data_IF_125557682039
#
_entry.id   IF_125557682039
#
_cell.length_a   1.000
_cell.length_b   1.000
_cell.length_c   1.000
_cell.angle_alpha   90.00
_cell.angle_beta   90.00
_cell.angle_gamma   90.00
#
_symmetry.space_group_name_H-M   'P 1'
#
loop_
_entity.id
_entity.type
_entity.pdbx_description
1 polymer ?
#
# COMPACT_ATOMS: atom_id res chain seq x y z
N UNK A 1 -9.54 32.13 1.67
CA UNK A 1 -8.36 31.43 1.44
C UNK A 1 -7.62 30.64 0.94
N UNK A 2 -6.94 30.72 -0.39
CA UNK A 2 -6.25 29.47 -1.25
C UNK A 2 -5.98 28.35 -0.29
N UNK A 3 -6.45 27.58 -0.61
CA UNK A 3 -6.04 26.05 0.02
C UNK A 3 -4.77 25.77 -0.34
N UNK A 4 -3.43 25.59 0.57
CA UNK A 4 -2.35 25.90 -0.01
C UNK A 4 -2.16 23.85 0.13
N UNK A 5 -2.27 24.12 -1.71
CA UNK A 5 -2.23 22.40 -1.69
C UNK A 5 -0.92 22.07 -2.06
N UNK A 6 -0.86 20.89 -1.11
CA UNK A 6 0.67 20.82 -1.01
C UNK A 6 1.14 18.98 -1.85
N UNK A 7 -0.07 18.57 -2.83
CA UNK A 7 -0.18 17.74 -3.73
C UNK A 7 -0.84 18.09 -4.96
N UNK A 8 0.02 18.29 -5.61
CA UNK A 8 -0.07 19.12 -6.94
C UNK A 8 0.54 18.36 -8.02
N UNK A 9 -0.30 18.90 -9.61
CA UNK A 9 -0.38 18.09 -10.63
C UNK A 9 1.15 17.94 -11.60
N UNK A 10 1.61 17.23 -12.05
CA UNK A 10 2.86 17.23 -12.66
C UNK A 10 2.99 18.17 -14.18
N UNK A 11 3.91 18.41 -14.24
CA UNK A 11 3.97 19.25 -15.72
C UNK A 11 3.19 18.86 -16.94
N UNK A 12 3.15 19.63 -17.84
CA UNK A 12 2.12 19.63 -18.72
C UNK A 12 2.89 18.53 -19.93
N UNK A 13 4.22 19.08 -19.81
CA UNK A 13 4.85 18.08 -20.65
C UNK A 13 5.41 16.49 -20.25
N UNK A 14 5.19 16.25 -19.19
CA UNK A 14 5.40 14.62 -18.10
C UNK A 14 3.97 14.48 -18.41
N UNK A 15 2.74 15.05 -18.48
CA UNK A 15 1.44 14.59 -19.01
C UNK A 15 1.47 14.13 -20.49
N UNK A 16 1.94 14.96 -21.38
CA UNK A 16 2.13 14.68 -22.96
C UNK A 16 3.01 13.42 -23.18
N UNK A 17 4.19 13.10 -22.26
CA UNK A 17 4.85 12.22 -22.66
C UNK A 17 3.91 10.62 -21.75
N UNK A 18 3.54 10.64 -20.92
CA UNK A 18 2.78 9.84 -20.35
C UNK A 18 2.04 9.17 -21.48
N UNK A 19 1.20 10.00 -22.00
CA UNK A 19 0.16 9.47 -22.48
C UNK A 19 0.82 8.87 -24.04
N UNK A 20 1.62 9.84 -24.58
CA UNK A 20 2.17 9.44 -25.54
C UNK A 20 3.00 8.18 -25.58
N UNK A 21 3.53 7.70 -24.90
CA UNK A 21 4.12 6.70 -24.44
C UNK A 21 2.78 5.14 -24.09
N UNK A 22 2.01 5.86 -22.89
CA UNK A 22 0.87 5.19 -23.64
C UNK A 22 -0.31 4.36 -24.56
N UNK A 23 -0.32 5.67 -25.94
CA UNK A 23 -0.73 5.02 -26.66
C UNK A 23 0.59 4.62 -27.91
N UNK A 24 1.77 4.30 -27.61
CA UNK A 24 2.74 3.50 -28.20
C UNK A 24 2.72 1.80 -27.70
N UNK A 25 2.67 1.94 -26.73
CA UNK A 25 2.48 0.53 -25.51
C UNK A 25 1.33 -0.12 -25.58
N UNK A 26 -0.09 0.98 -25.90
CA UNK A 26 -1.18 0.30 -25.99
C UNK A 26 -1.52 -0.21 -27.19
N UNK A 27 -1.50 0.40 -27.96
CA UNK A 27 -1.07 -0.35 -29.45
C UNK A 27 -0.35 -1.82 -29.35
N UNK A 28 0.64 -2.13 -28.81
CA UNK A 28 1.58 -3.29 -29.19
C UNK A 28 0.94 -4.49 -28.01
N UNK A 29 0.17 -4.05 -26.98
CA UNK A 29 -0.39 -4.71 -26.23
C UNK A 29 -1.77 -5.15 -26.41
N UNK A 30 -2.36 -4.42 -27.57
CA UNK A 30 -3.69 -4.55 -28.21
C UNK A 30 -3.33 -5.64 -29.16
N UNK A 31 -2.45 -5.57 -30.31
CA UNK A 31 -1.87 -6.45 -31.12
C UNK A 31 -1.65 -7.80 -30.49
N UNK A 32 -1.04 -7.61 -29.38
CA UNK A 32 -0.64 -9.13 -28.62
C UNK A 32 -2.15 -10.09 -28.03
N UNK A 33 -3.07 -8.88 -27.51
CA UNK A 33 -4.00 -9.29 -26.59
C UNK A 33 -5.05 -10.11 -27.41
N UNK A 34 -5.22 -9.55 -28.85
CA UNK A 34 -5.90 -9.96 -29.90
C UNK A 34 -5.67 -11.13 -30.29
N UNK A 35 -4.36 -10.79 -31.00
CA UNK A 35 -3.73 -12.47 -31.05
C UNK A 35 -4.06 -13.34 -30.06
N UNK A 36 -3.24 -13.68 -29.12
CA UNK A 36 -3.99 -14.12 -27.74
C UNK A 36 -5.55 -14.70 -27.79
N UNK A 37 -6.05 -14.25 -27.95
CA UNK A 37 -7.56 -13.79 -28.18
C UNK A 37 -8.16 -14.82 -29.30
N UNK A 38 -7.50 -14.99 -30.37
CA UNK A 38 -7.46 -15.17 -31.41
C UNK A 38 -7.54 -17.11 -31.37
N UNK A 39 -6.40 -17.00 -30.68
CA UNK A 39 -5.77 -18.22 -30.79
C UNK A 39 -6.10 -19.21 -29.62
N UNK A 40 -6.58 -18.60 -28.49
CA UNK A 40 -7.08 -19.23 -27.30
C UNK A 40 -8.23 -18.71 -26.71
N UNK A 41 -9.47 -18.22 -27.44
CA UNK A 41 -11.02 -18.00 -26.68
C UNK A 41 -11.19 -18.22 -25.68
N UNK A 42 -11.36 -19.64 -25.65
CA UNK A 42 -11.50 -19.98 -24.23
C UNK A 42 -11.03 -19.84 -22.90
N UNK A 43 -9.57 -19.46 -22.67
CA UNK A 43 -9.14 -19.06 -21.85
C UNK A 43 -9.48 -17.66 -21.33
N UNK A 44 -9.82 -16.81 -21.80
CA UNK A 44 -10.08 -15.61 -22.28
C UNK A 44 -12.23 -15.51 -21.00
N UNK A 45 -12.90 -16.10 -21.41
CA UNK A 45 -14.13 -16.06 -21.21
C UNK A 45 -14.40 -17.14 -19.72
N UNK A 46 -13.31 -17.86 -19.63
CA UNK A 46 -13.34 -18.54 -18.51
C UNK A 46 -13.68 -17.81 -16.90
N UNK A 47 -14.78 -17.53 -16.62
CA UNK A 47 -15.01 -16.84 -15.31
C UNK A 47 -16.13 -17.57 -14.43
N UNK A 48 -15.53 -17.96 -12.91
CA UNK A 48 -16.40 -18.65 -12.21
C UNK A 48 -17.67 -17.72 -11.82
N UNK A 49 -18.89 -18.01 -12.35
CA UNK A 49 -19.76 -17.10 -11.13
C UNK A 49 -19.96 -17.05 -10.14
N UNK A 50 -19.43 -16.01 -9.06
CA UNK A 50 -19.98 -16.06 -7.69
C UNK A 50 -20.77 -15.23 -7.19
N UNK A 51 -21.94 -15.55 -6.93
CA UNK A 51 -23.19 -14.81 -6.50
C UNK A 51 -23.76 -14.69 -5.19
N UNK A 52 -23.03 -15.13 -3.92
CA UNK A 52 -22.88 -15.10 -2.86
C UNK A 52 -21.41 -14.38 -2.47
N UNK A 53 -21.76 -13.49 -1.51
CA UNK A 53 -19.96 -13.61 -1.03
C UNK A 53 -20.04 -14.97 0.54
N UNK A 54 -18.74 -15.16 0.15
CA UNK A 54 -17.57 -16.03 1.33
C UNK A 54 -18.08 -15.47 2.86
N UNK A 55 -18.43 -16.43 3.18
CA UNK A 55 -18.54 -16.10 5.06
C UNK A 55 -18.31 -14.84 6.07
N UNK A 56 -16.28 -15.15 5.36
CA UNK A 56 -14.86 -13.90 6.03
C UNK A 56 -15.59 -12.65 5.16
N UNK A 57 -16.08 -12.27 4.43
CA UNK A 57 -16.63 -11.13 4.14
C UNK A 57 -17.78 -10.68 5.13
N UNK A 58 -18.50 -11.35 5.53
CA UNK A 58 -20.02 -10.93 5.88
C UNK A 58 -19.90 -10.83 7.69
N UNK A 59 -18.70 -11.74 7.66
CA UNK A 59 -18.93 -12.23 9.05
C UNK A 59 -18.32 -11.57 10.46
N UNK A 60 -19.37 -10.99 11.26
CA UNK A 60 -18.54 -9.78 12.03
C UNK A 60 -17.99 -10.46 13.54
N UNK A 61 -17.26 -11.67 13.61
CA UNK A 61 -16.34 -12.00 14.11
C UNK A 61 -15.28 -10.92 14.22
N UNK A 62 -14.48 -10.56 13.28
CA UNK A 62 -13.94 -9.77 13.21
C UNK A 62 -14.02 -8.17 13.79
N UNK A 63 -15.51 -8.00 13.46
CA UNK A 63 -15.79 -6.83 14.43
C UNK A 63 -17.44 -5.89 13.76
N UNK A 64 -17.55 -5.46 13.99
CA UNK A 64 -19.32 -4.53 13.14
C UNK A 64 -19.10 -3.86 11.36
N UNK A 65 -19.79 -4.87 10.81
CA UNK A 65 -19.51 -3.81 9.32
C UNK A 65 -20.65 -2.76 9.44
N UNK A 66 -19.94 -1.85 9.12
CA UNK A 66 -20.47 -0.10 9.13
C UNK A 66 -20.54 0.51 7.91
N UNK A 67 -21.53 1.50 7.59
CA UNK A 67 -21.67 2.23 6.15
C UNK A 67 -21.93 3.67 6.71
N UNK A 68 -20.91 4.46 5.70
CA UNK A 68 -21.10 6.26 5.74
C UNK A 68 -20.94 6.54 4.13
N UNK A 69 -21.89 7.47 4.47
CA UNK A 69 -22.17 8.40 2.59
C UNK A 69 -21.36 9.64 3.48
N UNK A 70 -20.32 9.99 2.10
CA UNK A 70 -19.73 10.75 2.60
C UNK A 70 -19.64 11.67 1.33
N UNK A 71 -20.22 12.91 0.74
CA UNK A 71 -20.43 13.50 -0.83
C UNK A 71 -20.75 12.68 -1.85
N UNK A 72 -21.54 11.69 -1.77
CA UNK A 72 -22.74 10.89 -2.42
C UNK A 72 -21.89 9.46 -2.91
N UNK A 73 -20.65 9.40 -2.07
CA UNK A 73 -20.37 7.48 -1.75
C UNK A 73 -20.63 6.93 -0.42
N UNK A 74 -20.24 6.34 -0.41
CA UNK A 74 -21.31 4.79 0.21
C UNK A 74 -19.67 3.92 0.23
N UNK A 75 -19.00 4.66 1.87
CA UNK A 75 -17.91 3.58 2.54
C UNK A 75 -18.27 2.88 3.22
N UNK A 76 -18.01 1.58 2.87
CA UNK A 76 -17.66 0.19 4.17
C UNK A 76 -16.99 0.08 4.98
N UNK A 77 -16.54 -0.20 6.02
CA UNK A 77 -15.54 -0.31 6.92
C UNK A 77 -16.05 -1.13 8.02
N UNK A 78 -15.31 -1.98 8.98
CA UNK A 78 -15.27 -2.56 9.85
C UNK A 78 -14.42 -2.40 11.31
N UNK A 79 -15.27 -1.89 11.92
CA UNK A 79 -14.68 -1.34 13.36
C UNK A 79 -15.34 -2.45 14.54
N UNK A 80 -13.58 -2.47 15.16
CA UNK A 80 -13.54 -3.35 16.51
C UNK A 80 -12.84 -2.41 17.54
N UNK A 81 -12.80 -2.79 18.93
CA UNK A 81 -12.74 -2.23 19.76
C UNK A 81 -13.37 -1.21 20.52
N UNK A 82 -13.43 -0.48 21.75
CA UNK A 82 -13.84 -0.01 22.35
C UNK A 82 -13.68 1.62 21.67
N UNK A 83 -14.57 2.85 21.43
CA UNK A 83 -14.81 3.92 20.63
C UNK A 83 -13.90 4.90 21.66
N UNK A 84 -13.52 4.41 23.03
CA UNK A 84 -12.84 5.74 24.24
C UNK A 84 -11.97 5.51 23.80
N UNK A 85 -10.86 4.62 23.13
CA UNK A 85 -9.77 4.17 22.40
C UNK A 85 -9.30 5.20 21.29
N UNK A 86 -7.85 5.15 21.44
CA UNK A 86 -7.44 6.38 20.07
C UNK A 86 -7.56 5.65 19.01
N UNK A 87 -8.09 6.16 17.55
CA UNK A 87 -8.33 5.36 16.61
C UNK A 87 -7.47 4.99 15.73
N UNK A 88 -6.99 3.94 15.20
CA UNK A 88 -6.02 3.44 14.24
C UNK A 88 -6.80 3.52 12.85
N UNK A 89 -6.96 4.22 11.87
CA UNK A 89 -7.20 4.09 10.37
C UNK A 89 -6.83 2.75 9.51
N UNK A 90 -6.97 1.84 9.06
CA UNK A 90 -6.20 0.66 8.45
C UNK A 90 -6.91 0.86 7.02
N UNK A 91 -6.01 0.98 6.28
CA UNK A 91 -6.28 0.87 4.44
C UNK A 91 -5.29 0.73 3.38
N UNK A 92 -5.79 -0.92 2.98
CA UNK A 92 -5.65 -1.87 2.41
C UNK A 92 -4.70 -1.22 1.08
N UNK A 93 -4.34 -2.01 0.53
CA UNK A 93 -3.46 -2.05 -0.79
C UNK A 93 -3.94 -2.95 -1.92
N UNK A 94 -3.60 -3.05 -3.18
CA UNK A 94 -4.29 -3.48 -4.67
C UNK A 94 -3.59 -4.92 -4.98
N UNK A 95 -3.87 -5.95 -5.15
CA UNK A 95 -5.54 -6.31 -5.47
C UNK A 95 -5.84 -6.37 -4.03
N UNK A 96 -6.91 -5.79 -2.95
CA UNK A 96 -6.93 -6.42 -1.79
C UNK A 96 -8.41 -5.62 -1.26
N UNK A 97 -8.76 -5.67 0.00
CA UNK A 97 -10.48 -5.35 0.64
C UNK A 97 -9.80 -5.42 1.92
N UNK A 98 -10.60 -4.65 2.79
CA UNK A 98 -10.30 -4.60 5.07
C UNK A 98 -10.46 -5.81 5.04
N UNK A 99 -10.71 -7.20 4.29
CA UNK A 99 -10.22 -8.11 4.55
C UNK A 99 -8.68 -8.92 4.94
N UNK A 100 -7.89 -7.89 4.11
CA UNK A 100 -6.48 -7.81 4.49
C UNK A 100 -5.58 -7.39 5.80
N UNK A 101 -6.34 -7.20 6.63
CA UNK A 101 -6.23 -6.64 8.14
C UNK A 101 -6.82 -7.71 9.00
N UNK A 102 -7.54 -8.59 8.56
CA UNK A 102 -7.84 -9.81 9.30
C UNK A 102 -7.04 -10.34 10.52
N UNK A 103 -5.74 -10.43 10.42
CA UNK A 103 -4.82 -10.19 11.56
C UNK A 103 -4.49 -9.62 12.09
N UNK A 104 -4.40 -8.16 11.86
CA UNK A 104 -4.75 -6.75 12.78
C UNK A 104 -5.75 -6.42 13.47
N UNK A 105 -6.76 -6.83 12.92
CA UNK A 105 -8.07 -6.16 13.88
C UNK A 105 -8.19 -7.03 15.37
N UNK A 106 -7.99 -8.23 15.73
CA UNK A 106 -8.08 -8.74 16.69
C UNK A 106 -7.26 -7.99 17.43
N UNK A 107 -5.77 -8.10 17.26
CA UNK A 107 -4.78 -7.47 18.27
C UNK A 107 -4.73 -6.39 18.32
N UNK A 108 -4.96 -5.23 17.29
CA UNK A 108 -5.09 -4.01 17.65
C UNK A 108 -6.10 -3.59 18.48
N UNK A 109 -7.43 -4.44 18.11
CA UNK A 109 -8.67 -4.00 19.29
C UNK A 109 -8.92 -3.81 20.63
N UNK A 110 -7.56 -4.77 21.05
CA UNK A 110 -7.33 -4.50 22.72
C UNK A 110 -6.53 -3.30 22.80
N UNK A 111 -6.37 -2.17 22.08
CA UNK A 111 -5.86 -1.57 22.70
C UNK A 111 -5.99 0.05 21.66
N UNK A 112 -6.78 -0.11 20.88
CA UNK A 112 -7.29 0.92 19.97
C UNK A 112 -8.87 0.86 19.10
N UNK A 113 -9.55 1.60 19.47
CA UNK A 113 -10.51 1.70 18.32
C UNK A 113 -10.07 1.30 16.67
N UNK A 114 -10.61 0.44 16.09
CA UNK A 114 -9.97 0.07 15.23
C UNK A 114 -11.01 0.18 14.01
N UNK A 115 -10.49 1.15 12.80
CA UNK A 115 -11.65 0.86 11.68
C UNK A 115 -10.76 0.24 10.21
N UNK A 116 -11.05 -0.67 9.52
CA UNK A 116 -10.59 -1.37 8.59
C UNK A 116 -11.43 -0.81 7.35
N UNK A 117 -10.89 -0.10 6.39
CA UNK A 117 -11.96 0.93 5.49
C UNK A 117 -11.75 -0.08 4.28
N UNK A 118 -12.88 -0.12 3.60
CA UNK A 118 -12.77 -0.77 1.81
C UNK A 118 -12.60 0.72 1.36
N UNK A 119 -11.71 1.02 0.59
CA UNK A 119 -11.79 2.02 -0.13
C UNK A 119 -12.45 2.37 -0.88
N UNK A 120 -12.85 3.53 -1.58
CA UNK A 120 -13.97 3.90 -3.06
C UNK A 120 -12.88 2.88 -3.92
N UNK A 121 -14.25 2.49 -4.72
CA UNK A 121 -14.07 1.25 -5.93
C UNK A 121 -13.64 -0.19 -5.15
N UNK A 122 -13.18 -0.52 -3.49
CA UNK A 122 -12.66 -1.70 -3.43
C UNK A 122 -14.29 -2.51 -2.83
N UNK A 123 -14.41 -3.51 -2.51
CA UNK A 123 -14.65 -4.14 -1.18
C UNK A 123 -16.19 -3.82 -1.97
N UNK A 124 -17.15 -3.43 -0.84
CA UNK A 124 -18.31 -3.41 -0.40
C UNK A 124 -18.73 -1.74 -0.53
N UNK A 125 -17.91 -0.77 -0.51
CA UNK A 125 -17.81 0.84 -0.92
C UNK A 125 -18.33 0.89 -2.34
N UNK A 126 -18.76 2.00 -2.36
CA UNK A 126 -19.27 2.60 -4.16
C UNK A 126 -18.08 2.23 -4.82
N UNK A 127 -18.36 1.90 -6.09
CA UNK A 127 -17.44 1.79 -7.49
C UNK A 127 -17.87 3.18 -8.26
N UNK A 128 -17.80 4.01 -8.46
CA UNK A 128 -17.57 4.95 -9.44
C UNK A 128 -17.24 4.58 -10.63
N UNK A 129 -17.75 5.04 -11.79
CA UNK A 129 -17.02 4.33 -13.49
C UNK A 129 -16.22 5.70 -13.39
N UNK A 130 -16.51 7.03 -13.03
CA UNK A 130 -15.46 7.81 -14.15
C UNK A 130 -14.03 8.05 -13.30
N UNK A 131 -13.16 8.27 -13.93
CA UNK A 131 -11.85 8.16 -13.93
C UNK A 131 -11.42 9.55 -12.65
N UNK A 132 -12.25 10.56 -12.65
CA UNK A 132 -12.47 11.84 -12.21
C UNK A 132 -12.91 11.62 -10.66
N UNK A 133 -13.09 11.24 -10.46
CA UNK A 133 -13.96 10.64 -9.03
C UNK A 133 -12.86 9.88 -8.24
N UNK A 134 -11.58 9.22 -8.92
CA UNK A 134 -10.52 9.08 -8.36
C UNK A 134 -9.19 10.10 -7.69
N UNK A 135 -9.53 11.15 -8.42
CA UNK A 135 -8.54 12.03 -8.32
C UNK A 135 -8.10 12.14 -6.88
N UNK A 136 -6.67 12.61 -6.47
CA UNK A 136 -6.21 12.33 -5.06
C UNK A 136 -6.80 13.47 -3.83
N UNK A 137 -7.00 14.68 -4.89
CA UNK A 137 -7.44 15.79 -3.87
C UNK A 137 -8.71 15.24 -3.29
N UNK A 138 -9.81 14.67 -4.29
CA UNK A 138 -10.78 13.94 -3.93
C UNK A 138 -11.08 13.16 -2.65
N UNK A 139 -10.10 12.25 -3.11
CA UNK A 139 -9.98 10.97 -2.08
C UNK A 139 -9.65 11.32 -0.69
N UNK A 140 -8.55 12.12 -0.72
CA UNK A 140 -8.05 12.73 0.09
C UNK A 140 -9.20 13.76 1.13
N UNK A 141 -10.15 14.42 1.01
CA UNK A 141 -11.21 15.49 1.72
C UNK A 141 -12.23 14.28 1.74
N UNK A 142 -12.44 13.41 1.01
CA UNK A 142 -13.38 12.08 1.47
C UNK A 142 -12.75 11.04 2.84
N UNK A 143 -11.26 11.01 2.17
CA UNK A 143 -10.81 10.75 3.77
C UNK A 143 -10.35 11.63 5.21
N UNK A 144 -10.37 13.01 5.12
CA UNK A 144 -10.65 14.12 6.19
C UNK A 144 -12.52 13.57 6.27
N UNK A 145 -13.34 13.47 5.87
CA UNK A 145 -14.65 13.57 6.28
C UNK A 145 -14.47 12.19 6.94
N UNK A 146 -14.48 11.30 6.56
CA UNK A 146 -14.49 9.80 7.75
C UNK A 146 -14.06 10.11 8.54
N UNK A 147 -12.59 10.69 8.80
CA UNK A 147 -11.98 10.62 10.57
C UNK A 147 -12.72 11.56 10.74
N UNK A 148 -13.34 12.92 10.55
CA UNK A 148 -14.11 14.00 11.33
C UNK A 148 -15.53 12.98 11.44
N UNK A 149 -16.54 12.19 10.28
CA UNK A 149 -17.14 11.50 11.07
C UNK A 149 -17.03 10.49 11.88
N UNK A 150 -16.13 10.16 12.38
CA UNK A 150 -15.64 8.91 13.12
C UNK A 150 -16.07 9.67 14.60
N UNK A 151 -16.10 10.83 14.64
CA UNK A 151 -15.77 11.87 16.03
C UNK A 151 -15.16 12.09 16.91
N UNK A 152 -13.48 11.67 15.84
CA UNK A 152 -12.09 12.08 16.49
C UNK A 152 -11.07 13.23 15.94
N UNK A 153 -10.78 13.78 16.09
CA UNK A 153 -9.66 14.83 15.61
C UNK A 153 -8.66 14.90 14.97
N UNK A 154 -8.14 13.46 15.04
CA UNK A 154 -7.18 12.72 14.61
C UNK A 154 -7.11 11.47 14.63
N UNK A 155 -6.20 10.45 14.27
CA UNK A 155 -5.76 8.83 14.05
C UNK A 155 -4.53 8.76 13.41
N UNK A 156 -4.12 7.73 14.34
CA UNK A 156 -2.97 6.84 13.80
C UNK A 156 -3.68 6.12 12.54
N UNK A 157 -2.57 6.08 11.32
CA UNK A 157 -2.99 6.14 9.87
C UNK A 157 -2.08 4.62 9.52
N UNK A 158 -2.88 3.64 9.10
CA UNK A 158 -2.08 2.16 8.99
C UNK A 158 -1.73 2.00 7.59
N UNK A 159 -1.59 2.28 6.57
CA UNK A 159 -1.87 2.03 5.34
C UNK A 159 -0.93 1.02 4.33
N UNK A 160 -1.13 0.58 3.67
CA UNK A 160 -0.35 -1.13 2.68
C UNK A 160 -0.50 -0.26 1.08
N UNK A 161 0.41 -0.32 0.32
CA UNK A 161 0.39 0.16 -0.97
C UNK A 161 -0.25 1.10 -1.21
N UNK A 162 -0.93 0.91 -1.94
CA UNK A 162 -2.32 2.06 -2.03
C UNK A 162 -2.57 3.20 -1.06
N UNK A 163 -3.12 2.32 -0.09
CA UNK A 163 -3.42 2.79 0.84
C UNK A 163 -2.30 3.60 1.98
N UNK A 164 -0.87 2.68 1.86
CA UNK A 164 0.15 3.22 2.36
C UNK A 164 0.43 5.13 1.36
N UNK A 165 0.32 4.99 0.31
CA UNK A 165 0.26 5.94 -0.77
C UNK A 165 -0.85 6.87 0.06
N UNK A 166 -1.60 6.46 0.01
CA UNK A 166 -2.94 7.60 0.33
C UNK A 166 -2.37 7.80 1.98
N UNK A 167 -2.18 7.53 3.07
CA UNK A 167 -1.47 7.92 4.04
C UNK A 167 -0.46 8.60 3.91
N UNK A 168 0.57 8.81 3.09
CA UNK A 168 1.48 9.94 2.94
C UNK A 168 1.03 11.27 2.32
N UNK A 169 0.12 10.93 1.36
CA UNK A 169 -0.70 11.92 1.07
C UNK A 169 -1.48 13.05 2.07
N UNK A 170 -2.03 12.35 2.56
CA UNK A 170 -3.15 12.16 3.40
C UNK A 170 -2.22 13.51 5.16
N UNK A 171 -0.82 12.85 5.11
CA UNK A 171 -0.24 13.34 6.15
C UNK A 171 0.41 14.22 5.45
N UNK A 172 0.60 14.51 4.04
CA UNK A 172 0.91 15.89 3.54
C UNK A 172 0.20 17.15 4.09
N UNK A 173 -1.25 16.38 3.41
CA UNK A 173 -1.98 17.25 3.06
C UNK A 173 -2.83 18.18 4.27
N UNK A 174 -3.13 17.36 5.57
CA UNK A 174 -3.99 17.09 6.62
C UNK A 174 -3.03 16.73 7.72
N UNK A 175 -1.95 17.49 8.18
CA UNK A 175 -1.26 16.65 9.09
C UNK A 175 -1.78 17.25 10.16
N UNK A 176 -2.86 17.55 10.72
CA UNK A 176 -3.09 17.49 11.78
C UNK A 176 -4.28 16.37 12.05
N UNK A 177 -4.37 15.65 10.99
CA UNK A 177 -5.39 14.49 10.94
C UNK A 177 -4.72 13.53 11.24
N UNK A 178 -3.32 13.30 11.31
CA UNK A 178 -2.21 11.98 11.53
C UNK A 178 -1.57 12.49 12.71
N UNK A 179 -1.94 11.72 13.77
CA UNK A 179 -0.92 11.45 14.77
C UNK A 179 0.23 11.10 14.45
N UNK A 180 0.14 9.96 13.54
CA UNK A 180 1.19 8.82 13.16
C UNK A 180 0.95 7.86 11.57
N UNK A 181 1.71 8.53 10.84
CA UNK A 181 1.82 7.44 9.54
C UNK A 181 2.34 5.85 9.78
N UNK A 182 1.77 5.18 9.67
CA UNK A 182 2.67 3.17 9.81
C UNK A 182 2.19 3.42 8.19
N UNK A 183 3.44 2.86 7.16
CA UNK A 183 3.27 3.20 5.88
C UNK A 183 3.57 1.49 5.59
N UNK A 184 3.26 0.85 5.19
CA UNK A 184 3.38 -0.41 4.85
C UNK A 184 4.02 -0.79 3.56
N UNK A 185 5.33 -1.63 2.83
CA UNK A 185 5.45 -1.63 1.91
C UNK A 185 5.12 -0.61 1.11
N UNK A 186 5.25 0.75 1.29
CA UNK A 186 5.05 1.95 0.23
C UNK A 186 5.82 3.06 0.98
N UNK A 187 7.09 2.90 -0.24
CA UNK A 187 7.72 4.69 0.21
C UNK A 187 6.70 5.78 -0.35
N UNK A 188 7.72 6.87 0.33
CA UNK A 188 7.11 8.43 -0.06
C UNK A 188 6.64 8.50 -1.91
N UNK A 189 5.49 9.32 -1.81
CA UNK A 189 5.00 9.49 -3.47
C UNK A 189 6.22 9.37 -4.52
N UNK A 190 7.14 10.47 -4.08
CA UNK A 190 7.74 11.34 -4.95
C UNK A 190 8.93 10.10 -5.20
N UNK A 191 9.03 9.47 -4.57
CA UNK A 191 10.35 8.37 -4.43
C UNK A 191 9.38 7.41 -5.36
N UNK A 192 8.32 6.99 -5.54
CA UNK A 192 7.58 5.62 -5.73
C UNK A 192 7.38 6.38 -7.14
N UNK A 193 6.86 7.64 -7.77
CA UNK A 193 7.02 8.03 -9.10
C UNK A 193 8.02 8.05 -9.41
N UNK A 194 9.33 8.49 -9.20
CA UNK A 194 10.49 8.43 -9.55
C UNK A 194 11.28 6.46 -10.04
N UNK A 195 10.96 5.51 -9.11
CA UNK A 195 11.03 4.40 -9.29
C UNK A 195 10.17 3.77 -10.47
N UNK A 196 9.15 4.36 -10.57
CA UNK A 196 8.27 3.91 -11.73
C UNK A 196 8.43 3.99 -12.96
N UNK A 197 9.54 4.93 -13.21
CA UNK A 197 9.99 5.15 -14.42
C UNK A 197 10.95 4.68 -14.85
N UNK A 198 12.42 4.00 -14.12
CA UNK A 198 12.86 3.43 -14.24
C UNK A 198 13.11 1.67 -14.29
N UNK A 199 11.55 1.16 -14.13
CA UNK A 199 11.57 -0.46 -13.63
C UNK A 199 10.47 -0.73 -14.61
N UNK A 200 10.14 -2.14 -14.84
CA UNK A 200 9.17 -2.91 -15.42
C UNK A 200 7.94 -2.85 -15.16
N UNK A 201 7.75 -1.91 -13.85
CA UNK A 201 6.55 -2.10 -13.61
C UNK A 201 5.59 -0.88 -14.71
N UNK A 202 6.61 -0.23 -15.19
CA UNK A 202 6.43 1.25 -16.36
C UNK A 202 5.47 0.56 -17.63
N UNK A 203 5.82 -0.97 -18.19
CA UNK A 203 4.72 -1.34 -19.33
C UNK A 203 3.32 -1.48 -18.30
N UNK A 204 2.95 -1.95 -17.34
CA UNK A 204 1.71 -2.09 -16.53
C UNK A 204 1.43 -0.80 -16.17
N UNK A 205 1.79 0.01 -16.18
CA UNK A 205 0.95 1.46 -15.58
C UNK A 205 0.75 2.34 -16.78
N UNK A 206 1.63 2.01 -18.20
CA UNK A 206 0.83 2.21 -19.17
C UNK A 206 -0.03 1.56 -19.68
N UNK A 207 -0.22 -0.34 -19.71
CA UNK A 207 -1.37 -0.86 -19.94
C UNK A 207 -2.53 -0.36 -18.90
N UNK A 208 -2.40 0.49 -17.41
CA UNK A 208 -3.43 0.51 -16.95
C UNK A 208 -4.15 1.92 -17.09
N UNK A 209 -3.60 2.85 -17.69
CA UNK A 209 -3.90 3.78 -18.47
C UNK A 209 -4.97 3.37 -19.74
N UNK A 210 -4.86 2.42 -20.19
CA UNK A 210 -6.15 2.10 -21.60
C UNK A 210 -7.38 1.99 -21.21
N UNK A 211 -8.27 2.36 -21.76
CA UNK A 211 -9.67 2.33 -21.69
C UNK A 211 -9.99 0.58 -21.89
N UNK A 212 -10.63 0.29 -20.58
CA UNK A 212 -11.64 -1.22 -20.91
C UNK A 212 -10.65 -2.72 -20.73
N UNK A 213 -9.27 -2.45 -21.66
CA UNK A 213 -8.76 -3.74 -21.92
C UNK A 213 -7.73 -3.91 -20.08
N UNK A 214 -7.73 -3.24 -19.33
CA UNK A 214 -6.90 -3.86 -18.17
C UNK A 214 -8.18 -4.63 -17.53
N UNK A 215 -9.35 -3.93 -17.03
CA UNK A 215 -10.72 -4.79 -16.42
C UNK A 215 -11.00 -6.36 -16.99
N UNK A 216 -10.99 -6.07 -18.56
CA UNK A 216 -11.13 -7.20 -19.16
C UNK A 216 -9.87 -8.32 -18.95
N UNK A 217 -9.12 -7.56 -18.88
CA UNK A 217 -7.36 -8.97 -19.09
C UNK A 217 -7.51 -9.38 -17.30
N UNK A 218 -7.93 -8.20 -16.58
CA UNK A 218 -8.18 -8.96 -15.12
C UNK A 218 -8.90 -9.91 -15.05
N UNK A 219 -10.29 -10.36 -15.52
CA UNK A 219 -11.24 -10.91 -15.49
C UNK A 219 -10.46 -12.36 -15.88
N UNK A 220 -9.49 -12.54 -16.41
CA UNK A 220 -9.09 -13.75 -17.46
C UNK A 220 -8.80 -14.66 -16.72
N UNK A 221 -8.80 -15.81 -16.70
CA UNK A 221 -8.89 -17.60 -16.44
C UNK A 221 -8.87 -17.59 -15.26
N UNK A 222 -10.61 -17.49 -14.93
CA UNK A 222 -11.46 -17.04 -13.20
C UNK A 222 -10.12 -16.38 -12.23
N UNK A 223 -10.21 -14.81 -12.56
CA UNK A 223 -9.26 -14.00 -11.87
C UNK A 223 -7.89 -14.40 -11.32
N UNK A 224 -7.19 -15.07 -12.19
CA UNK A 224 -6.10 -15.92 -11.90
C UNK A 224 -5.10 -14.73 -11.37
N UNK A 225 -5.27 -13.42 -11.67
CA UNK A 225 -4.00 -11.99 -11.12
C UNK A 225 -4.37 -11.90 -9.39
N UNK A 226 -5.45 -12.67 -9.14
CA UNK A 226 -5.80 -12.39 -7.63
C UNK A 226 -5.01 -13.71 -7.13
N UNK A 227 -4.89 -14.65 -7.66
CA UNK A 227 -3.84 -15.91 -6.94
C UNK A 227 -2.43 -15.64 -7.24
N UNK A 228 -2.38 -15.03 -8.22
CA UNK A 228 -0.75 -14.32 -8.16
C UNK A 228 -0.30 -13.33 -7.54
N UNK A 229 -1.09 -12.29 -6.87
CA UNK A 229 -0.30 -11.36 -5.79
C UNK A 229 -0.90 -12.36 -4.24
N UNK A 230 -1.75 -12.78 -4.46
CA UNK A 230 -1.78 -13.41 -2.77
C UNK A 230 -1.99 -15.10 -2.44
N UNK A 231 -0.28 -15.28 -3.13
CA UNK A 231 0.27 -16.42 -3.56
C UNK A 231 0.92 -17.14 -2.30
N UNK A 232 1.22 -16.36 -0.95
CA UNK A 232 0.90 -17.19 -0.03
C UNK A 232 -0.18 -17.44 0.70
N UNK A 233 -1.14 -17.84 0.17
CA UNK A 233 -2.78 -18.49 0.01
C UNK A 233 -2.85 -19.44 -0.58
N UNK A 234 -2.57 -20.87 -0.24
CA UNK A 234 -2.86 -21.83 -0.71
C UNK A 234 -4.31 -21.96 -1.85
N UNK A 235 -4.15 -22.81 -2.93
CA UNK A 235 -5.32 -22.69 -3.47
C UNK A 235 -6.59 -23.01 -3.09
N UNK A 236 -7.59 -22.99 -3.30
CA UNK A 236 -8.96 -23.24 -2.90
C UNK A 236 -9.24 -22.89 -1.23
N UNK A 237 -7.90 -21.75 -0.73
CA UNK A 237 -8.11 -21.18 0.66
C UNK A 237 -9.39 -20.36 0.26
N UNK A 238 -10.34 -19.83 1.66
CA UNK A 238 -11.26 -19.61 1.83
C UNK A 238 -11.48 -17.67 1.76
N UNK A 239 -10.13 -17.64 2.11
CA UNK A 239 -9.67 -15.81 1.73
C UNK A 239 -9.18 -15.93 0.57
N UNK A 240 -8.72 -16.72 -0.17
CA UNK A 240 -8.45 -16.62 -1.13
C UNK A 240 -9.21 -16.38 -2.32
N UNK A 241 -10.77 -17.10 -1.80
CA UNK A 241 -11.96 -17.39 -2.79
C UNK A 241 -12.38 -15.68 -2.17
N UNK A 242 -12.61 -15.13 -0.93
CA UNK A 242 -13.11 -13.68 -0.84
C UNK A 242 -12.42 -13.03 -1.78
N UNK A 243 -11.19 -13.07 -1.92
CA UNK A 243 -10.53 -11.93 -3.07
C UNK A 243 -11.11 -12.22 -4.10
N UNK A 244 -11.24 -12.99 -4.79
CA UNK A 244 -11.67 -13.54 -6.02
C UNK A 244 -12.96 -13.17 -6.38
N UNK A 245 -14.00 -13.44 -4.89
CA UNK A 245 -15.49 -12.59 -5.38
C UNK A 245 -15.22 -10.95 -5.43
N UNK A 246 -14.14 -10.28 -4.16
CA UNK A 246 -14.34 -9.29 -4.36
C UNK A 246 -13.63 -8.53 -5.55
N UNK A 247 -13.71 -8.99 -6.49
CA UNK A 247 -13.23 -8.69 -7.80
C UNK A 247 -13.48 -9.42 -8.96
N UNK A 248 -14.45 -10.08 -9.14
CA UNK A 248 -15.16 -11.06 -9.93
C UNK A 248 -15.94 -10.40 -11.06
N UNK A 249 -16.22 -9.05 -10.63
CA UNK A 249 -17.07 -8.26 -11.94
C UNK A 249 -16.16 -6.98 -12.61
N UNK A 250 -16.40 -6.61 -13.48
CA UNK A 250 -15.88 -5.93 -14.13
C UNK A 250 -15.41 -4.27 -13.40
N UNK A 251 -16.59 -4.32 -12.72
CA UNK A 251 -16.84 -2.70 -11.88
C UNK A 251 -15.82 -2.90 -10.88
N UNK A 252 -15.52 -4.21 -10.40
CA UNK A 252 -14.86 -4.56 -9.52
C UNK A 252 -13.11 -3.68 -9.73
N UNK A 253 -12.96 -3.64 -11.13
CA UNK A 253 -11.10 -3.70 -11.61
C UNK A 253 -11.47 -1.77 -11.66
N UNK A 254 -12.37 -1.18 -12.11
CA UNK A 254 -13.07 0.11 -13.22
C UNK A 254 -11.97 1.38 -11.68
N UNK A 255 -12.31 0.96 -10.32
CA UNK A 255 -12.44 1.67 -8.88
C UNK A 255 -10.84 1.48 -8.92
N UNK A 256 -10.29 0.91 -8.85
CA UNK A 256 -8.88 0.18 -8.43
C UNK A 256 -7.85 0.83 -9.58
N UNK A 257 -8.05 0.15 -10.54
CA UNK A 257 -7.40 0.63 -11.84
C UNK A 257 -7.43 2.06 -12.07
N UNK A 258 -8.35 3.04 -11.78
CA UNK A 258 -8.55 4.81 -11.41
C UNK A 258 -7.66 5.23 -10.83
N UNK A 259 -6.95 4.32 -9.25
CA UNK A 259 -6.13 5.31 -8.43
C UNK A 259 -4.81 4.92 -9.53
N UNK A 260 -4.42 4.17 -10.02
CA UNK A 260 -3.03 4.30 -10.53
C UNK A 260 -3.13 5.05 -12.00
N UNK A 261 -4.26 5.24 -12.66
CA UNK A 261 -4.46 6.37 -13.95
C UNK A 261 -4.35 7.55 -13.23
N UNK A 262 -4.77 7.82 -12.17
CA UNK A 262 -4.54 9.32 -11.34
C UNK A 262 -3.09 9.66 -10.61
N UNK A 263 -2.41 8.36 -10.32
CA UNK A 263 -1.44 8.66 -9.29
C UNK A 263 0.11 8.69 -9.99
N UNK A 264 -0.25 8.91 -11.71
CA UNK A 264 1.34 9.20 -12.64
C UNK A 264 0.73 10.50 -12.14
N UNK A 265 0.17 11.48 -12.40
CA UNK A 265 -0.38 12.74 -12.78
C UNK A 265 -0.24 13.46 -11.39
N UNK A 266 0.47 12.98 -10.26
CA UNK A 266 0.63 13.78 -8.79
C UNK A 266 1.83 13.84 -8.58
N UNK A 267 2.06 15.46 -7.58
CA UNK A 267 3.09 14.91 -7.15
C UNK A 267 2.96 15.97 -5.73
N UNK A 268 4.04 15.66 -4.81
CA UNK A 268 3.97 16.42 -3.62
C UNK A 268 4.92 17.49 -3.98
N UNK A 269 4.41 18.62 -3.54
CA UNK A 269 4.87 19.92 -3.54
C UNK A 269 6.52 20.05 -2.89
N UNK A 270 7.18 20.73 -3.61
CA UNK A 270 8.41 21.17 -3.61
C UNK A 270 8.37 21.87 -1.60
N UNK A 271 7.80 23.17 -1.68
CA UNK A 271 7.55 23.76 -0.65
C UNK A 271 6.96 23.06 0.54
N UNK A 272 6.47 21.59 0.46
CA UNK A 272 5.84 21.01 1.17
C UNK A 272 6.39 19.65 1.28
N UNK A 273 7.93 19.25 1.20
CA UNK A 273 8.47 17.82 0.85
C UNK A 273 8.72 17.33 2.62
N UNK A 274 9.03 18.45 3.34
CA UNK A 274 8.94 17.37 4.50
C UNK A 274 7.81 17.56 5.93
N UNK A 275 7.54 16.48 6.84
CA UNK A 275 6.27 16.17 7.29
C UNK A 275 7.08 16.01 8.39
N UNK A 276 6.15 16.75 9.78
CA UNK A 276 6.05 16.25 11.22
C UNK A 276 5.72 15.60 11.30
N UNK A 277 4.46 14.58 10.64
CA UNK A 277 3.96 13.45 11.33
C UNK A 277 5.11 12.44 11.70
N UNK A 278 5.37 11.32 12.73
CA UNK A 278 6.13 10.80 12.84
C UNK A 278 5.72 9.50 12.07
N UNK A 279 6.64 9.02 11.13
CA UNK A 279 6.25 7.70 10.05
C UNK A 279 7.02 7.14 10.39
N UNK A 280 6.84 5.51 10.18
CA UNK A 280 7.30 4.34 10.49
C UNK A 280 6.71 3.82 9.16
N UNK A 281 8.16 3.01 8.19
CA UNK A 281 7.96 2.19 7.32
C UNK A 281 7.91 0.69 7.43
N UNK A 282 7.19 -0.08 7.48
CA UNK A 282 7.47 -1.78 7.67
C UNK A 282 7.55 -2.49 5.95
N UNK A 283 8.27 -2.72 5.59
CA UNK A 283 8.49 -3.81 4.28
C UNK A 283 8.58 -5.23 4.95
N UNK A 284 8.68 -6.14 4.15
CA UNK A 284 9.57 -7.22 3.79
C UNK A 284 11.20 -7.27 3.46
N UNK A 285 11.86 -8.51 3.87
CA UNK A 285 13.21 -8.08 3.49
C UNK A 285 13.42 -8.43 2.03
N UNK A 286 12.13 -9.56 1.25
CA UNK A 286 11.87 -10.19 0.21
C UNK A 286 11.11 -9.08 -0.60
N UNK A 287 10.75 -8.53 -0.28
CA UNK A 287 9.54 -7.11 -1.52
C UNK A 287 10.66 -7.01 -2.66
N UNK A 288 9.75 -7.27 -4.05
CA UNK A 288 10.81 -6.87 -5.12
C UNK A 288 10.00 -6.07 -5.42
N UNK A 289 8.39 -4.90 -4.74
CA UNK A 289 8.51 -3.72 -5.25
C UNK A 289 9.32 -2.87 -4.93
N UNK A 290 9.09 -2.78 -3.42
CA UNK A 290 10.42 -1.85 -2.70
C UNK A 290 11.67 -1.96 -2.86
N UNK A 291 12.16 -1.29 -3.00
CA UNK A 291 14.47 -1.28 -3.21
C UNK A 291 14.54 -0.45 -1.94
N UNK A 292 15.56 -1.05 -1.49
CA UNK A 292 16.38 -0.23 -0.43
C UNK A 292 16.38 0.97 -0.78
N UNK A 293 16.91 1.35 -1.93
CA UNK A 293 17.29 2.73 -2.57
C UNK A 293 15.77 3.87 -1.89
N UNK A 294 14.60 3.22 -2.71
CA UNK A 294 13.42 4.06 -2.57
C UNK A 294 13.19 4.41 -1.02
N UNK A 295 13.56 3.44 0.31
CA UNK A 295 13.40 3.16 1.61
C UNK A 295 14.28 4.55 1.85
N UNK A 296 15.25 4.69 1.80
CA UNK A 296 16.63 5.26 1.90
C UNK A 296 16.13 6.67 1.42
N UNK A 297 15.66 6.94 0.13
CA UNK A 297 15.15 8.41 -0.27
C UNK A 297 13.68 8.81 0.16
N UNK A 298 12.85 8.14 0.92
CA UNK A 298 11.85 8.36 2.00
C UNK A 298 12.21 9.14 3.20
N UNK A 299 13.60 8.62 3.52
CA UNK A 299 13.80 9.64 4.55
C UNK A 299 14.06 11.54 4.26
N UNK A 300 14.02 11.74 3.16
CA UNK A 300 14.31 13.27 2.97
C UNK A 300 13.35 13.96 3.28
N UNK A 301 12.45 12.90 3.20
CA UNK A 301 10.36 13.56 3.43
C UNK A 301 10.09 13.62 4.72
N UNK A 302 10.39 13.06 5.93
CA UNK A 302 10.11 13.12 6.94
C UNK A 302 11.08 13.54 8.15
N UNK A 303 11.22 14.53 9.36
CA UNK A 303 11.13 14.83 10.01
C UNK A 303 11.60 13.61 11.54
N UNK A 304 11.06 12.86 11.46
CA UNK A 304 11.14 11.67 12.57
C UNK A 304 10.63 10.38 11.30
N UNK A 305 11.75 9.68 11.19
CA UNK A 305 11.23 8.45 10.26
C UNK A 305 12.04 7.10 10.39
N UNK A 306 11.62 5.99 10.78
CA UNK A 306 11.86 4.64 11.75
C UNK A 306 11.62 3.73 10.08
N UNK A 307 12.35 2.83 10.04
CA UNK A 307 12.29 1.56 9.09
C UNK A 307 12.32 0.18 9.65
N UNK A 308 11.21 -0.70 9.95
CA UNK A 308 11.10 -1.74 10.18
C UNK A 308 11.23 -3.06 8.73
N UNK A 309 11.98 -4.16 9.59
CA UNK A 309 12.07 -5.18 8.23
C UNK A 309 11.27 -6.19 9.05
N UNK A 310 10.15 -7.01 8.28
CA UNK A 310 9.56 -8.33 8.66
C UNK A 310 10.42 -9.38 7.69
N UNK A 311 11.32 -10.26 8.71
CA UNK A 311 11.94 -11.86 7.79
C UNK A 311 11.08 -12.25 7.11
N UNK A 312 11.89 -12.94 5.78
CA UNK A 312 11.34 -13.80 5.14
C UNK A 312 9.84 -13.42 4.62
N UNK A 313 9.41 -11.92 4.29
CA UNK A 313 7.87 -11.25 4.00
C UNK A 313 8.75 -10.86 2.55
N UNK A 314 7.49 -10.84 1.48
CA UNK A 314 7.61 -10.17 0.70
C UNK A 314 6.29 -8.51 0.85
N UNK A 315 5.93 -8.31 0.37
CA UNK A 315 5.06 -7.53 -0.58
C UNK A 315 4.03 -6.97 0.18
N UNK A 316 3.27 -8.25 0.75
CA UNK A 316 1.98 -8.14 2.04
C UNK A 316 2.34 -8.67 3.20
N UNK A 317 3.75 -8.18 4.29
CA UNK A 317 4.30 -8.47 5.30
C UNK A 317 3.15 -9.01 6.44
N UNK A 318 1.76 -7.86 6.65
CA UNK A 318 0.77 -8.07 7.29
C UNK A 318 0.17 -9.33 7.13
N UNK A 319 0.26 -9.54 6.29
CA UNK A 319 -0.41 -11.17 5.64
C UNK A 319 0.43 -12.65 5.93
N UNK A 320 1.68 -12.49 5.26
CA UNK A 320 2.60 -13.61 5.04
C UNK A 320 3.45 -13.62 6.49
N UNK A 321 3.72 -12.90 7.01
CA UNK A 321 4.23 -12.99 8.51
C UNK A 321 3.20 -12.15 9.33
N UNK A 322 2.03 -12.05 9.43
CA UNK A 322 1.45 -11.67 10.48
C UNK A 322 2.03 -11.69 11.96
N UNK A 323 2.16 -12.54 12.43
CA UNK A 323 2.79 -12.50 13.94
C UNK A 323 3.93 -11.82 14.16
N UNK A 324 4.65 -11.67 13.71
CA UNK A 324 5.83 -10.94 13.63
C UNK A 324 5.93 -9.38 13.24
N UNK A 325 4.67 -9.21 12.20
CA UNK A 325 4.24 -7.95 11.52
C UNK A 325 3.82 -7.25 12.74
N UNK A 326 2.75 -8.12 13.40
CA UNK A 326 1.71 -7.52 14.72
C UNK A 326 1.97 -6.80 16.00
N UNK A 327 3.82 -7.55 16.29
CA UNK A 327 4.50 -7.57 17.18
C UNK A 327 5.56 -5.99 16.89
N UNK A 328 5.42 -6.03 15.47
CA UNK A 328 6.33 -4.84 15.13
C UNK A 328 5.38 -3.63 15.09
N UNK A 329 4.26 -3.69 14.76
CA UNK A 329 3.27 -2.85 14.54
C UNK A 329 2.85 -2.59 16.16
N UNK A 330 2.88 -2.96 17.14
CA UNK A 330 2.17 -2.83 18.82
C UNK A 330 3.04 -1.76 19.06
N UNK A 331 4.79 -2.73 18.68
CA UNK A 331 5.80 -2.12 19.96
C UNK A 331 5.61 -0.37 19.14
N UNK A 332 5.24 -0.34 17.63
CA UNK A 332 5.28 1.25 16.82
C UNK A 332 4.43 1.73 17.45
N UNK A 333 3.46 1.67 17.87
CA UNK A 333 2.15 1.89 18.08
C UNK A 333 1.92 2.74 19.63
N UNK A 334 2.41 1.53 20.46
CA UNK A 334 2.16 1.96 21.66
C UNK A 334 3.15 2.61 22.61
N UNK A 335 2.73 3.97 23.21
CA UNK A 335 3.82 4.52 23.72
C UNK A 335 4.35 3.90 25.07
N UNK A 336 5.83 3.61 24.89
CA UNK A 336 6.61 2.97 25.93
C UNK A 336 5.74 3.84 27.26
N UNK A 337 5.02 3.39 28.20
CA UNK A 337 5.21 4.36 29.19
C UNK A 337 6.77 4.35 30.12
N UNK A 338 7.44 5.95 30.19
CA UNK A 338 8.15 5.97 30.90
C UNK A 338 7.27 5.92 32.11
N UNK A 339 8.70 5.28 32.95
CA UNK A 339 8.28 5.00 34.46
C UNK A 339 9.26 5.87 34.91
N UNK A 340 8.31 7.19 35.40
CA UNK A 340 8.88 7.91 36.49
C UNK A 340 9.34 7.20 37.56
N UNK A 341 10.59 7.33 37.49
CA UNK A 341 11.01 6.33 39.08
C UNK A 341 11.08 7.27 40.05
N UNK A 342 10.62 6.87 41.18
CA UNK A 342 10.69 7.12 42.43
C UNK A 342 10.93 6.26 42.89
N UNK A 343 11.92 6.56 43.57
CA UNK A 343 13.08 5.60 44.70
C UNK A 343 13.66 3.99 45.04
N UNK A 344 14.55 3.85 44.76
CA UNK A 344 15.16 3.05 45.35
C UNK A 344 15.34 1.85 44.72
N UNK A 345 16.28 0.67 44.04
CA UNK A 345 16.43 -0.11 44.61
C UNK A 345 17.73 -0.83 42.96
N UNK A 346 18.90 -0.25 43.94
CA UNK A 346 20.15 -0.90 43.33
C UNK A 346 20.62 -2.28 43.07
N UNK A 347 21.17 -3.24 42.55
CA UNK A 347 21.24 -4.38 42.27
C UNK A 347 20.84 -5.92 41.22
N UNK A 348 21.90 -5.82 40.17
CA UNK A 348 21.44 -7.20 39.09
C UNK A 348 20.69 -6.80 37.85
N UNK A 349 21.01 -6.14 36.69
CA UNK A 349 20.48 -6.32 35.89
C UNK A 349 21.56 -5.46 34.64
N UNK A 350 22.96 -5.21 34.85
CA UNK A 350 23.89 -4.98 34.39
C UNK A 350 24.27 -5.84 32.74
N UNK A 351 23.91 -7.08 33.28
CA UNK A 351 24.16 -8.17 32.07
C UNK A 351 23.36 -8.34 30.99
N UNK A 352 21.34 -7.77 31.11
CA UNK A 352 20.57 -8.12 30.28
C UNK A 352 20.77 -6.87 29.49
N UNK A 353 21.09 -5.32 29.94
CA UNK A 353 20.67 -4.15 29.11
C UNK A 353 21.88 -4.05 28.27
N UNK A 354 23.38 -4.86 28.11
CA UNK A 354 24.36 -4.44 27.61
C UNK A 354 23.99 -5.61 26.12
N UNK A 355 23.00 -6.10 26.27
CA UNK A 355 22.94 -7.41 24.96
C UNK A 355 22.02 -6.95 24.11
N UNK A 356 21.14 -6.05 24.99
CA UNK A 356 19.71 -5.43 24.17
C UNK A 356 20.75 -4.30 23.64
N UNK A 357 21.21 -3.24 23.71
CA UNK A 357 22.20 -2.35 23.54
C UNK A 357 22.85 -2.54 22.31
N UNK A 358 23.78 -3.70 22.67
CA UNK A 358 24.40 -4.60 21.32
C UNK A 358 24.05 -4.81 20.67
N UNK A 359 22.48 -4.82 20.73
CA UNK A 359 21.44 -5.60 19.42
C UNK A 359 20.89 -4.49 18.63
N UNK A 360 20.91 -3.12 19.36
CA UNK A 360 20.33 -1.79 18.31
C UNK A 360 21.74 -1.17 18.14
N UNK A 361 22.91 -1.31 18.73
CA UNK A 361 23.84 -0.52 18.19
C UNK A 361 24.08 -1.53 16.91
N UNK A 362 24.51 -2.68 16.91
CA UNK A 362 24.30 -3.41 15.79
C UNK A 362 23.81 -2.93 14.24
N UNK A 363 22.02 -2.87 14.44
CA UNK A 363 21.46 -2.45 13.35
C UNK A 363 21.73 -0.64 12.99
N UNK A 364 22.13 0.14 13.92
CA UNK A 364 22.39 1.86 13.52
C UNK A 364 24.18 1.69 12.98
N UNK A 365 25.10 0.45 13.26
CA UNK A 365 26.30 0.35 12.66
C UNK A 365 26.00 -0.23 11.17
N UNK A 366 24.82 -1.19 11.03
CA UNK A 366 24.85 -1.77 9.98
C UNK A 366 24.48 -0.41 8.96
N UNK A 367 23.23 0.20 9.28
CA UNK A 367 22.62 1.19 8.68
C UNK A 367 23.63 2.53 8.20
N UNK A 368 24.90 2.58 8.90
CA UNK A 368 26.12 3.21 8.90
C UNK A 368 27.02 2.83 7.85
N UNK A 369 27.20 1.48 7.58
CA UNK A 369 28.42 1.00 7.36
C UNK A 369 27.74 0.79 5.71
N UNK A 370 26.08 0.41 5.24
CA UNK A 370 25.42 0.77 4.13
C UNK A 370 25.77 1.76 3.49
N UNK A 371 25.61 3.04 4.01
CA UNK A 371 25.64 4.35 4.16
C UNK A 371 27.11 4.51 3.43
N UNK A 372 28.20 4.37 3.86
CA UNK A 372 29.45 4.61 3.52
C UNK A 372 29.70 3.66 2.45
N UNK A 373 29.30 2.04 2.40
CA UNK A 373 29.77 1.44 1.16
C UNK A 373 29.00 2.52 -0.25
N UNK A 374 28.15 2.59 -0.44
CA UNK A 374 26.80 3.21 -0.96
C UNK A 374 27.82 4.73 -1.59
N UNK A 375 28.09 5.26 -0.56
CA UNK A 375 28.78 6.79 -0.86
C UNK A 375 30.55 6.80 -1.66
N UNK A 376 31.30 5.02 -1.08
CA UNK A 376 32.36 4.53 -1.86
C UNK A 376 32.37 4.37 -3.23
N UNK A 377 30.51 3.46 -3.75
CA UNK A 377 31.06 3.17 -4.77
C UNK A 377 30.29 3.78 -6.18
N UNK A 378 30.08 5.65 -5.71
CA UNK A 378 29.27 6.36 -6.31
C UNK A 378 30.56 7.38 -7.04
N UNK A 379 32.00 7.19 -6.17
CA UNK A 379 33.17 8.08 -6.86
C UNK A 379 34.37 7.42 -7.39
N UNK A 380 33.62 6.04 -7.88
CA UNK A 380 35.26 5.43 -8.17
C UNK A 380 34.29 4.25 -9.40
N UNK A 381 34.46 4.61 -10.74
CA UNK A 381 34.46 3.27 -11.51
C UNK A 381 33.10 3.45 -12.54
N UNK A 382 33.16 4.47 -14.15
CA UNK A 382 32.40 3.53 -15.22
C UNK A 382 33.13 2.42 -15.69
N UNK A 383 32.24 1.29 -15.64
CA UNK A 383 32.60 0.13 -15.73
C UNK A 383 31.34 -0.93 -15.11
N UNK A 384 30.98 -1.76 -16.58
CA UNK A 384 29.97 -2.22 -16.83
C UNK A 384 29.59 -3.04 -15.64
N UNK A 385 28.14 -3.14 -15.16
CA UNK A 385 27.23 -3.39 -14.01
C UNK A 385 26.31 -4.47 -14.65
N UNK A 386 26.82 -6.03 -14.43
CA UNK A 386 25.83 -7.15 -14.74
C UNK A 386 24.60 -6.87 -14.79
N UNK A 387 23.93 -6.85 -15.60
CA UNK A 387 22.55 -7.11 -15.79
C UNK A 387 21.66 -8.20 -14.92
N UNK A 388 21.34 -7.73 -13.95
CA UNK A 388 20.48 -8.70 -12.78
C UNK A 388 19.05 -8.17 -13.16
N UNK A 389 18.23 -9.64 -14.08
CA UNK A 389 17.07 -9.89 -14.21
C UNK A 389 16.18 -9.52 -13.54
N UNK A 390 15.26 -8.18 -13.96
CA UNK A 390 14.29 -7.44 -13.43
C UNK A 390 13.49 -7.82 -13.89
N UNK A 391 12.65 -8.95 -13.82
CA UNK A 391 11.48 -10.00 -14.17
C UNK A 391 10.60 -10.21 -13.63
N UNK A 392 9.57 -9.29 -12.58
CA UNK A 392 9.46 -9.41 -11.73
C UNK A 392 7.27 -9.12 -11.86
N UNK A 393 7.22 -7.64 -12.89
CA UNK A 393 6.44 -7.50 -13.02
C UNK A 393 5.38 -7.88 -14.91
N UNK A 394 6.51 -7.43 -15.57
CA UNK A 394 6.33 -8.15 -16.57
C UNK A 394 6.46 -9.62 -17.03
N UNK A 395 7.18 -10.56 -16.17
CA UNK A 395 6.61 -11.85 -15.99
C UNK A 395 5.35 -12.43 -15.52
N UNK A 396 4.47 -11.56 -14.79
CA UNK A 396 2.90 -11.77 -14.47
C UNK A 396 1.92 -12.05 -15.79
N UNK A 397 2.56 -11.63 -17.37
CA UNK A 397 2.61 -11.41 -18.94
C UNK A 397 2.87 -12.10 -19.48
N UNK A 398 4.28 -12.89 -18.81
CA UNK A 398 5.39 -13.49 -20.06
C UNK A 398 5.38 -14.77 -19.68
N UNK A 399 5.26 -15.20 -18.46
CA UNK A 399 5.52 -17.12 -18.62
C UNK A 399 4.03 -17.55 -18.84
N UNK A 400 3.65 -17.64 -19.78
CA UNK A 400 2.37 -18.72 -20.17
C UNK A 400 3.99 -19.67 -21.18
N UNK A 401 4.01 -21.17 -20.66
CA UNK A 401 4.39 -22.68 -20.89
C UNK A 401 6.12 -22.64 -20.62
N UNK A 402 6.49 -23.68 -19.20
CA UNK A 402 6.39 -25.19 -19.31
C UNK A 402 5.77 -25.49 -17.93
#
# INVERSE_FOLDING_TARGET
MAKDLRIVTVSLWEIIKIHSLTFVFGVWIMCKMSAKWVWDPKSFFTLQQRDTPPACLVDSSLGQHKYVKLKGVKFHYVECGSRDLPLVLLLHGFPDCWLSWRHQIPVLSQHFRVVALDLKGFGDSDKPSSRKTYRIDMILEELQQLIISLGVSSCTVVGHDIGGLLGWCLAHQFPELVDKLVAVSCPHPNVYRTSLHTSSNYRWLNFVQLPYFPEVDALREDVKIISKYHKHLPPHDTYLEAYKYAFCRKEDWTGPLNYFRNLLFIEVAENSRTIQVPVVLITGDRDKFIKLESIVKSTDYCEKFQVKIVDGARHFPHQERHQQFNEILLKSLVKKKSVEDGGLERSASKGIVNRMFGAVSSTVKYGNSVLDTVHKKTNGVVGSIPTINLLSYANIYDRTDS
#
